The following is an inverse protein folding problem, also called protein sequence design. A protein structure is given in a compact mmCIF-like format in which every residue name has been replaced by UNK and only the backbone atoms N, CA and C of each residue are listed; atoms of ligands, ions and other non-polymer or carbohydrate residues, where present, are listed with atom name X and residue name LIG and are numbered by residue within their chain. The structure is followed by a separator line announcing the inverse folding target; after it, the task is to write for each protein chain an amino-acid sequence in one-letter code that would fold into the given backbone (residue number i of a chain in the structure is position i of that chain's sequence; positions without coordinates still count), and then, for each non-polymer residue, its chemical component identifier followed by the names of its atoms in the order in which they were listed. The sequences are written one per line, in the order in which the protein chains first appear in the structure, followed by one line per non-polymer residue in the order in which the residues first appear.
data_IF_429792751175
#
_entry.id   IF_429792751175
#
_cell.length_a   1.000
_cell.length_b   1.000
_cell.length_c   1.000
_cell.angle_alpha   90.00
_cell.angle_beta   90.00
_cell.angle_gamma   90.00
#
_symmetry.space_group_name_H-M   'P 1'
#
loop_
_entity.id
_entity.type
_entity.pdbx_description
1 polymer ?
#
# COMPACT_ATOMS: atom_id res chain seq x y z
N UNK A 1 -7.27 17.48 1.45
CA UNK A 1 -7.75 17.44 2.93
C UNK A 1 -7.18 16.35 3.47
N UNK A 2 -7.16 16.69 4.86
CA UNK A 2 -6.95 16.00 6.55
C UNK A 2 -7.93 15.93 7.13
N UNK A 3 -8.64 14.48 6.71
CA UNK A 3 -9.86 13.91 7.19
C UNK A 3 -9.09 12.66 8.49
N UNK A 4 -9.85 13.26 9.86
CA UNK A 4 -10.13 12.32 10.88
C UNK A 4 -10.54 11.70 11.02
N UNK A 5 -10.77 10.33 10.90
CA UNK A 5 -11.83 9.33 10.89
C UNK A 5 -11.95 9.09 12.43
N UNK A 6 -13.11 9.23 13.43
CA UNK A 6 -13.43 8.98 14.87
C UNK A 6 -14.14 7.71 14.57
N UNK A 7 -13.95 6.49 14.48
CA UNK A 7 -14.93 5.28 14.12
C UNK A 7 -14.03 3.91 14.02
N UNK A 8 -14.63 2.96 13.87
CA UNK A 8 -13.88 1.20 13.83
C UNK A 8 -13.79 1.35 12.45
N UNK A 9 -14.77 1.92 11.78
CA UNK A 9 -14.48 1.83 9.79
C UNK A 9 -15.10 3.20 9.24
N UNK A 10 -14.00 3.72 8.32
CA UNK A 10 -14.22 4.96 7.64
C UNK A 10 -13.99 4.44 6.35
N UNK A 11 -15.23 4.97 5.43
CA UNK A 11 -15.47 4.79 3.72
C UNK A 11 -15.69 6.02 2.90
N UNK A 12 -13.99 7.11 3.29
CA UNK A 12 -14.38 8.43 2.50
C UNK A 12 -14.03 8.46 1.08
N UNK A 13 -14.85 9.29 0.50
CA UNK A 13 -14.55 9.50 -0.97
C UNK A 13 -14.14 10.68 -1.57
N UNK A 14 -12.84 10.58 -2.23
CA UNK A 14 -12.26 12.14 -2.77
C UNK A 14 -11.98 11.90 -4.16
N UNK A 15 -11.99 13.15 -4.13
CA UNK A 15 -11.26 13.58 -5.81
C UNK A 15 -10.28 14.73 -5.41
N UNK A 16 -9.08 14.53 -6.04
CA UNK A 16 -7.85 15.41 -5.52
C UNK A 16 -6.70 14.60 -4.38
N UNK A 17 -6.53 15.53 -3.58
CA UNK A 17 -5.51 15.01 -2.75
C UNK A 17 -5.86 15.04 -1.63
N UNK A 18 -5.50 13.81 -0.89
CA UNK A 18 -6.28 13.63 0.82
C UNK A 18 -4.89 13.03 1.24
N UNK A 19 -5.22 12.89 2.80
CA UNK A 19 -4.12 12.52 3.30
C UNK A 19 -4.91 11.57 5.03
N UNK A 20 -6.03 10.90 5.06
CA UNK A 20 -6.70 10.44 6.01
C UNK A 20 -5.81 10.34 7.05
N UNK A 21 -6.18 10.24 8.58
CA UNK A 21 -5.56 9.70 9.87
C UNK A 21 -6.93 8.17 10.37
N UNK A 22 -6.26 7.44 10.35
CA UNK A 22 -7.31 6.77 11.13
C UNK A 22 -6.87 5.64 12.09
N UNK A 23 -6.89 5.42 13.32
CA UNK A 23 -6.35 4.42 14.40
C UNK A 23 -7.16 2.97 14.17
N UNK A 24 -8.20 2.75 13.32
CA UNK A 24 -8.69 1.71 12.84
C UNK A 24 -8.80 0.91 11.99
N UNK A 25 -9.95 0.64 11.43
CA UNK A 25 -9.81 -0.36 9.87
C UNK A 25 -10.52 1.12 9.02
N UNK A 26 -9.68 1.24 7.76
CA UNK A 26 -10.49 1.53 6.76
C UNK A 26 -10.20 1.57 5.33
N UNK A 27 -11.49 1.53 4.80
CA UNK A 27 -11.22 1.13 3.41
C UNK A 27 -11.62 3.08 2.33
N UNK A 28 -11.07 3.04 1.30
CA UNK A 28 -11.55 4.66 0.88
C UNK A 28 -10.95 4.77 -0.69
N UNK A 29 -12.32 5.11 -1.26
CA UNK A 29 -11.52 5.65 -3.05
C UNK A 29 -10.96 6.90 -2.98
N UNK A 30 -9.94 7.11 -3.64
CA UNK A 30 -9.71 8.37 -4.29
C UNK A 30 -9.18 8.80 -5.75
N UNK A 31 -9.46 9.81 -6.28
CA UNK A 31 -8.74 9.94 -7.36
C UNK A 31 -7.90 11.37 -7.68
N UNK A 32 -7.28 10.48 -8.09
CA UNK A 32 -5.95 12.07 -7.84
C UNK A 32 -5.00 11.23 -6.38
N UNK A 33 -4.25 12.00 -5.42
CA UNK A 33 -3.23 11.99 -4.42
C UNK A 33 -3.55 11.36 -2.97
N UNK A 34 -3.13 10.12 -2.68
CA UNK A 34 -3.59 9.74 -1.23
C UNK A 34 -2.00 9.52 -0.84
N UNK A 35 -1.92 10.05 1.13
CA UNK A 35 -0.99 9.83 1.72
C UNK A 35 -1.65 9.14 2.90
N UNK A 36 -2.64 7.99 3.27
CA UNK A 36 -3.37 7.45 4.55
C UNK A 36 -1.81 7.38 5.77
N UNK A 37 -2.34 7.74 6.55
CA UNK A 37 -1.76 7.11 8.05
C UNK A 37 -2.93 6.32 8.69
N UNK A 38 -2.48 4.86 8.94
CA UNK A 38 -3.48 4.12 9.65
C UNK A 38 -2.71 2.73 10.63
N UNK A 39 -3.08 2.67 11.47
CA UNK A 39 -3.21 1.90 12.63
C UNK A 39 -3.86 0.74 12.90
N UNK A 40 -4.19 -0.46 12.04
CA UNK A 40 -4.71 -1.61 11.63
C UNK A 40 -5.00 -1.95 10.69
N UNK A 41 -6.37 -2.36 9.90
CA UNK A 41 -6.53 -2.61 8.55
C UNK A 41 -7.01 -1.55 7.47
N UNK A 42 -6.04 -2.07 6.72
CA UNK A 42 -6.63 -0.57 5.48
C UNK A 42 -6.44 -1.67 3.91
N UNK A 43 -7.43 -0.73 3.38
CA UNK A 43 -7.99 -0.94 2.04
C UNK A 43 -8.66 0.10 0.59
N UNK A 44 -7.61 1.06 0.94
CA UNK A 44 -7.55 2.00 -0.18
C UNK A 44 -7.27 1.99 -1.53
N UNK A 45 -8.82 2.37 -2.62
CA UNK A 45 -8.07 2.41 -3.52
C UNK A 45 -8.20 3.89 -4.49
N UNK A 46 -7.31 3.81 -5.15
CA UNK A 46 -6.52 5.32 -5.82
C UNK A 46 -6.47 5.10 -7.16
N UNK A 47 -6.67 6.01 -7.79
CA UNK A 47 -6.76 6.37 -9.28
C UNK A 47 -5.39 7.54 -8.93
N UNK A 48 -4.37 7.09 -9.50
CA UNK A 48 -3.16 8.39 -9.75
C UNK A 48 -1.90 7.89 -8.81
N UNK A 49 -1.94 8.83 -7.59
CA UNK A 49 -0.36 8.07 -6.60
C UNK A 49 -0.79 7.87 -5.29
N UNK A 50 -0.09 7.07 -4.55
CA UNK A 50 -0.74 6.67 -3.47
C UNK A 50 0.60 6.27 -2.77
N UNK A 51 0.89 6.78 -1.36
CA UNK A 51 2.28 6.57 -0.55
C UNK A 51 1.80 6.19 1.21
N UNK A 52 0.54 4.98 1.12
CA UNK A 52 0.19 4.73 2.63
C UNK A 52 0.96 3.98 3.52
N UNK A 53 0.73 4.81 4.45
CA UNK A 53 1.68 4.84 5.74
C UNK A 53 0.96 3.79 6.66
N UNK A 54 1.45 2.47 6.88
CA UNK A 54 0.50 1.41 8.13
C UNK A 54 1.07 0.90 8.86
N UNK A 55 0.67 0.29 10.24
CA UNK A 55 1.25 -0.50 10.90
C UNK A 55 0.04 -1.77 10.72
N UNK A 56 0.23 -3.26 10.60
CA UNK A 56 -0.64 -3.94 10.82
C UNK A 56 -0.87 -4.80 9.40
N UNK A 57 -2.21 -4.90 8.61
CA UNK A 57 -2.72 -5.48 7.67
C UNK A 57 -3.40 -4.11 6.15
N UNK A 58 -2.71 -4.57 5.44
CA UNK A 58 -3.10 -3.93 4.00
C UNK A 58 -3.09 -4.71 3.14
N UNK A 59 -4.36 -4.34 1.84
CA UNK A 59 -4.57 -4.62 1.04
C UNK A 59 -4.70 -3.25 -0.24
N UNK A 60 -3.58 -2.86 -0.57
CA UNK A 60 -3.72 -1.27 -1.25
C UNK A 60 -4.20 -1.48 -3.15
N UNK A 61 -4.86 -1.39 -3.81
CA UNK A 61 -5.08 -1.25 -5.01
C UNK A 61 -4.97 0.85 -5.78
N UNK A 62 -4.00 0.09 -6.53
CA UNK A 62 -3.85 1.77 -7.19
C UNK A 62 -3.84 1.62 -8.44
N UNK A 63 -4.34 2.43 -9.19
CA UNK A 63 -4.10 2.62 -11.15
C UNK A 63 -3.31 3.60 -11.39
N UNK A 64 -1.87 3.55 -11.15
CA UNK A 64 -0.59 4.35 -11.38
C UNK A 64 0.47 4.50 -10.75
N UNK A 65 0.43 4.77 -9.71
CA UNK A 65 2.20 4.73 -8.92
C UNK A 65 1.94 4.37 -7.29
N UNK A 66 2.28 3.17 -6.51
CA UNK A 66 2.29 2.81 -5.13
C UNK A 66 2.99 3.09 -4.25
N UNK A 67 3.70 3.64 -3.69
CA UNK A 67 4.57 3.73 -2.86
C UNK A 67 4.17 3.62 -0.90
N UNK A 68 3.85 1.95 -0.79
CA UNK A 68 3.23 2.16 0.56
C UNK A 68 4.55 1.81 1.44
N UNK A 69 4.45 1.92 2.78
CA UNK A 69 5.13 1.36 3.90
C UNK A 69 4.45 0.81 5.07
N UNK A 70 4.91 -0.36 4.84
CA UNK A 70 4.17 -1.39 5.64
C UNK A 70 5.39 -1.64 7.08
N UNK A 71 4.97 -2.14 8.72
CA UNK A 71 5.56 -2.95 9.27
C UNK A 71 3.81 -4.14 9.48
N UNK A 72 4.33 -4.93 9.15
CA UNK A 72 3.37 -6.81 9.20
C UNK A 72 2.95 -7.03 8.14
N UNK A 73 1.98 -7.41 7.53
CA UNK A 73 1.55 -8.19 6.33
C UNK A 73 1.09 -6.69 4.91
N UNK A 74 1.36 -6.84 3.85
CA UNK A 74 0.89 -6.49 2.73
C UNK A 74 1.03 -7.42 1.54
N UNK A 75 -0.51 -6.41 1.10
CA UNK A 75 -0.63 -7.29 -0.28
C UNK A 75 -1.13 -6.47 -1.36
N UNK A 76 -0.02 -5.30 -2.12
CA UNK A 76 -0.37 -4.30 -2.67
C UNK A 76 -0.44 -4.94 -4.44
N UNK A 77 -1.47 -3.88 -4.99
CA UNK A 77 -2.09 -3.85 -6.60
C UNK A 77 -1.96 -3.19 -7.07
N UNK A 78 -1.28 -3.04 -8.24
CA UNK A 78 -1.13 -2.10 -8.69
C UNK A 78 -0.78 -2.58 -10.28
N UNK A 79 -1.33 -2.18 -11.63
CA UNK A 79 -0.70 -2.16 -12.95
C UNK A 79 0.23 -1.73 -13.32
N UNK A 80 0.41 -0.53 -12.56
CA UNK A 80 1.55 0.66 -13.17
C UNK A 80 2.58 0.57 -12.30
N UNK A 81 3.47 0.99 -11.78
CA UNK A 81 4.60 1.27 -11.43
C UNK A 81 4.34 1.25 -9.69
N UNK A 82 5.42 0.60 -8.72
CA UNK A 82 5.18 -0.51 -7.56
C UNK A 82 6.44 0.40 -6.66
N UNK A 83 6.75 0.89 -5.51
CA UNK A 83 8.18 0.55 -4.72
C UNK A 83 7.57 0.43 -3.22
N UNK A 84 6.95 -0.81 -3.00
CA UNK A 84 6.81 -1.24 -2.03
C UNK A 84 7.79 -1.51 -0.89
N UNK A 85 7.34 -0.92 0.32
CA UNK A 85 8.84 -1.32 1.96
C UNK A 85 7.92 -1.78 2.79
N UNK A 86 8.23 -2.79 3.48
CA UNK A 86 7.96 -4.28 3.72
C UNK A 86 8.91 -4.18 5.08
N UNK A 87 8.51 -4.63 6.55
CA UNK A 87 9.17 -5.17 7.69
C UNK A 87 8.21 -6.18 7.64
N UNK A 88 8.36 -7.25 7.20
CA UNK A 88 7.04 -8.28 7.65
C UNK A 88 6.96 -8.91 6.23
N UNK A 89 5.43 -9.36 5.69
CA UNK A 89 4.98 -10.25 4.97
C UNK A 89 4.37 -9.39 3.73
N UNK A 90 5.15 -9.75 2.74
CA UNK A 90 4.92 -8.96 1.09
C UNK A 90 4.39 -9.51 0.38
N UNK A 91 3.00 -9.57 -0.45
CA UNK A 91 3.08 -9.97 -1.65
C UNK A 91 2.29 -9.00 -2.71
N UNK A 92 3.72 -8.33 -3.28
CA UNK A 92 3.42 -7.13 -4.53
C UNK A 92 2.83 -8.00 -6.03
N UNK A 93 1.57 -7.24 -6.16
CA UNK A 93 0.58 -7.71 -7.37
C UNK A 93 1.00 -6.54 -8.35
N UNK A 94 1.54 -6.84 -9.20
CA UNK A 94 2.15 -5.85 -10.35
C UNK A 94 2.08 -5.84 -12.16
N UNK A 95 1.80 -5.02 -12.74
CA UNK A 95 1.64 -5.39 -14.52
C UNK A 95 3.36 -5.11 -15.09
N UNK A 96 3.16 -3.88 -14.58
CA UNK A 96 4.33 -3.08 -14.72
C UNK A 96 5.79 -3.06 -14.66
N UNK A 97 6.38 -2.98 -13.28
CA UNK A 97 7.23 -2.46 -12.44
C UNK A 97 7.14 -2.68 -11.19
N UNK A 98 8.06 -3.30 -10.86
CA UNK A 98 7.99 -3.39 -9.08
C UNK A 98 9.70 -3.22 -8.50
N UNK A 99 9.85 -2.42 -7.37
CA UNK A 99 11.05 -2.37 -6.62
C UNK A 99 10.49 -2.60 -5.19
N UNK A 100 10.26 -4.02 -5.07
CA UNK A 100 10.10 -4.41 -3.38
C UNK A 100 11.20 -4.05 -2.43
N UNK A 101 10.83 -3.66 -1.64
CA UNK A 101 11.97 -3.31 0.06
C UNK A 101 11.37 -4.10 0.82
N UNK A 102 12.32 -5.47 1.25
CA UNK A 102 11.75 -6.20 2.36
C UNK A 102 12.67 -6.86 2.74
N UNK A 103 12.02 -6.38 4.65
CA UNK A 103 12.66 -7.38 6.15
C UNK A 103 12.13 -8.63 6.33
N UNK A 104 11.68 -9.30 5.50
CA UNK A 104 10.75 -10.83 5.87
C UNK A 104 10.60 -11.34 4.32
N UNK A 105 9.72 -11.83 4.48
CA UNK A 105 9.24 -12.93 3.40
C UNK A 105 8.25 -12.08 2.37
N UNK A 106 8.98 -11.76 0.85
CA UNK A 106 8.24 -11.38 -0.13
C UNK A 106 8.37 -12.37 -1.35
N UNK A 107 7.21 -12.65 -1.96
CA UNK A 107 6.60 -13.22 -2.89
C UNK A 107 5.93 -12.35 -3.90
N UNK A 108 7.08 -11.96 -5.05
CA UNK A 108 6.86 -11.14 -5.87
C UNK A 108 5.95 -11.76 -6.93
N UNK A 109 4.90 -11.07 -7.62
CA UNK A 109 3.62 -11.87 -8.51
C UNK A 109 4.12 -10.83 -9.62
N UNK A 110 4.90 -10.49 -10.12
CA UNK A 110 4.95 -9.25 -11.56
C UNK A 110 4.89 -10.03 -12.74
N UNK A 111 3.72 -9.23 -13.78
CA UNK A 111 4.44 -9.61 -15.28
C UNK A 111 5.28 -8.75 -15.62
N UNK A 112 5.66 -7.98 -15.00
CA UNK A 112 7.00 -6.55 -15.91
C UNK A 112 7.96 -6.97 -15.07
N UNK A 113 8.83 -5.92 -15.05
CA UNK A 113 10.39 -5.83 -14.66
C UNK A 113 10.33 -5.84 -13.22
N UNK A 114 11.27 -6.60 -12.16
CA UNK A 114 11.19 -6.89 -10.84
C UNK A 114 12.63 -7.08 -10.49
N UNK A 115 12.98 -5.77 -9.37
CA UNK A 115 14.05 -5.74 -8.87
C UNK A 115 13.85 -5.95 -7.41
N UNK A 116 13.93 -7.27 -6.60
CA UNK A 116 13.70 -6.97 -5.28
C UNK A 116 15.40 -6.68 -4.52
N UNK A 117 14.95 -5.54 -3.72
CA UNK A 117 16.20 -4.96 -3.01
C UNK A 117 15.60 -5.64 -1.39
N UNK A 118 16.13 -6.95 -0.77
CA UNK A 118 15.52 -7.92 0.12
C UNK A 118 16.79 -8.18 0.96
N UNK A 119 17.11 -7.71 2.26
CA UNK A 119 18.22 -7.62 3.30
C UNK A 119 17.51 -8.97 4.72
N UNK A 120 18.08 -10.01 3.91
CA UNK A 120 18.55 -11.18 4.49
C UNK A 120 17.22 -12.13 5.46
N UNK A 121 17.03 -13.97 4.49
CA UNK A 121 16.78 -14.79 4.80
C UNK A 121 15.17 -15.55 4.47
N UNK A 122 15.53 -16.36 3.44
CA UNK A 122 14.71 -17.03 2.81
C UNK A 122 13.45 -17.49 2.16
N UNK A 123 12.83 -17.22 1.10
CA UNK A 123 13.46 -18.68 0.12
C UNK A 123 14.18 -17.94 -1.13
N UNK A 124 15.03 -18.29 -1.52
CA UNK A 124 15.27 -18.96 -2.77
C UNK A 124 16.53 -20.16 -2.49
#
# INVERSE_FOLDING_TARGET
MVPRCHGTTAVPWCVGAIVPRCPGAMVSRCNGAMAPRCLGAMVPWCHGVAVPFFLGAMEPWCHGALVPWCHGAMVPSCPGAMVPVCHGAMVPRCLCATVPWCHGACVPRCHGATVPVTLLLSLV
#
